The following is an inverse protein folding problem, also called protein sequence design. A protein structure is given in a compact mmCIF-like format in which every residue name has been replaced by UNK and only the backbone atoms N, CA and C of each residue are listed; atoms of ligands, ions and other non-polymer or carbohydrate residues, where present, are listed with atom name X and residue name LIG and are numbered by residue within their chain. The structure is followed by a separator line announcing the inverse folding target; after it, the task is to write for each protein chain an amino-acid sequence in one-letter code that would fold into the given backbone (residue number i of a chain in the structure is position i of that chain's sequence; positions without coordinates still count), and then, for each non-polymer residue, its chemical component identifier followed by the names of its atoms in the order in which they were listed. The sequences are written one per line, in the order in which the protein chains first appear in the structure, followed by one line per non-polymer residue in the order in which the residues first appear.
data_IF_953095182561
#
_entry.id   IF_953095182561
#
_cell.length_a   1.000
_cell.length_b   1.000
_cell.length_c   1.000
_cell.angle_alpha   90.00
_cell.angle_beta   90.00
_cell.angle_gamma   90.00
#
_symmetry.space_group_name_H-M   'P 1'
#
loop_
_entity.id
_entity.type
_entity.pdbx_description
1 polymer ?
#
# COMPACT_ATOMS: atom_id res chain seq x y z
N UNK A 1 -8.68 -20.13 -4.74
CA UNK A 1 -7.29 -19.71 -4.21
C UNK A 1 -7.11 -18.87 -2.82
N UNK A 2 -7.09 -20.03 -1.84
CA UNK A 2 -7.01 -19.82 -0.65
C UNK A 2 -5.37 -19.04 -0.17
N UNK A 3 -5.31 -17.60 0.28
CA UNK A 3 -4.19 -16.84 0.67
C UNK A 3 -3.69 -16.87 1.83
N UNK A 4 -4.43 -16.98 2.63
CA UNK A 4 -4.05 -17.50 3.99
C UNK A 4 -3.34 -19.18 4.13
N UNK A 5 -3.24 -20.13 3.21
CA UNK A 5 -2.57 -21.16 2.97
C UNK A 5 -1.36 -20.82 2.49
N UNK A 6 -1.44 -19.94 1.21
CA UNK A 6 -0.11 -19.79 0.44
C UNK A 6 0.82 -18.98 1.92
N UNK A 7 0.26 -17.72 2.45
CA UNK A 7 1.07 -16.98 3.36
C UNK A 7 1.59 -18.39 4.62
N UNK A 8 0.73 -19.51 4.60
CA UNK A 8 1.05 -20.22 6.07
C UNK A 8 2.27 -21.31 5.37
N UNK A 9 2.38 -21.66 4.33
CA UNK A 9 3.27 -22.15 3.53
C UNK A 9 4.76 -21.56 3.24
N UNK A 10 4.53 -20.31 2.66
CA UNK A 10 5.58 -19.29 2.34
C UNK A 10 6.87 -19.16 4.02
N UNK A 11 5.76 -18.93 5.45
CA UNK A 11 5.97 -18.82 6.25
C UNK A 11 6.89 -20.02 6.63
N UNK A 12 6.93 -21.10 6.65
CA UNK A 12 7.47 -22.27 6.91
C UNK A 12 7.95 -22.96 5.81
N UNK A 13 9.05 -21.71 5.22
CA UNK A 13 10.23 -21.67 3.95
C UNK A 13 9.81 -22.45 2.60
N UNK A 14 8.28 -21.91 2.21
CA UNK A 14 8.11 -22.83 0.66
C UNK A 14 8.03 -21.54 -0.15
N UNK A 15 9.15 -21.86 -1.02
CA UNK A 15 9.51 -20.60 -1.93
C UNK A 15 8.47 -20.35 -2.98
N UNK A 16 7.93 -21.69 -3.29
CA UNK A 16 6.79 -21.52 -4.57
C UNK A 16 5.39 -20.56 -4.04
N UNK A 17 5.26 -20.91 -2.75
CA UNK A 17 4.50 -20.19 -2.08
C UNK A 17 4.42 -18.83 -2.03
N UNK A 18 5.72 -18.43 -1.51
CA UNK A 18 6.04 -16.88 -1.54
C UNK A 18 5.83 -16.54 -2.87
N UNK A 19 6.93 -16.82 -4.34
CA UNK A 19 6.81 -16.45 -5.72
C UNK A 19 5.38 -16.08 -5.53
N UNK A 20 4.36 -17.01 -5.55
CA UNK A 20 2.57 -17.01 -5.73
C UNK A 20 2.20 -15.98 -4.90
N UNK A 21 2.57 -16.17 -3.54
CA UNK A 21 2.22 -14.48 -2.93
C UNK A 21 2.42 -13.05 -3.61
N UNK A 22 3.90 -12.96 -3.71
CA UNK A 22 4.31 -11.59 -4.66
C UNK A 22 3.54 -11.53 -5.66
N UNK A 23 3.49 -12.98 -6.61
CA UNK A 23 2.77 -12.46 -7.94
C UNK A 23 1.07 -12.12 -7.87
N UNK A 24 0.78 -12.45 -6.87
CA UNK A 24 -0.64 -11.70 -6.45
C UNK A 24 -0.79 -10.68 -6.40
N UNK A 25 0.51 -9.91 -6.09
CA UNK A 25 0.23 -8.26 -5.68
C UNK A 25 0.95 -7.64 -5.98
N UNK A 26 1.86 -8.10 -7.54
CA UNK A 26 3.28 -7.32 -7.71
C UNK A 26 2.73 -6.12 -8.98
N UNK A 27 1.59 -6.52 -9.44
CA UNK A 27 1.33 -5.24 -9.79
C UNK A 27 0.80 -4.28 -9.24
N UNK A 28 0.02 -4.58 -8.05
CA UNK A 28 -0.68 -3.56 -7.32
C UNK A 28 0.55 -2.97 -6.28
N UNK A 29 1.83 -3.49 -6.04
CA UNK A 29 2.71 -3.37 -5.41
C UNK A 29 3.41 -2.03 -6.26
N UNK A 30 3.48 -2.52 -7.62
CA UNK A 30 4.64 -1.81 -8.49
C UNK A 30 3.72 -0.49 -9.07
N UNK A 31 2.40 -0.62 -8.81
CA UNK A 31 1.49 0.71 -9.33
C UNK A 31 1.52 1.71 -8.20
N UNK A 32 1.69 0.99 -6.77
CA UNK A 32 1.55 2.17 -5.19
C UNK A 32 3.01 2.55 -5.57
N UNK A 33 4.30 1.34 -5.90
CA UNK A 33 5.50 2.02 -6.33
C UNK A 33 5.54 3.40 -6.90
N UNK A 34 5.39 3.03 -7.69
CA UNK A 34 5.72 4.35 -8.89
C UNK A 34 4.57 5.70 -8.87
N UNK A 35 3.78 5.71 -7.70
CA UNK A 35 3.14 6.90 -7.35
C UNK A 35 4.04 7.42 -6.38
N UNK A 36 4.69 6.78 -5.54
CA UNK A 36 5.89 7.58 -5.05
C UNK A 36 7.12 7.65 -5.84
N UNK A 37 7.59 6.99 -6.72
CA UNK A 37 8.88 7.27 -7.30
C UNK A 37 9.06 8.22 -8.75
N UNK A 38 7.67 8.25 -8.92
CA UNK A 38 8.01 9.34 -10.20
C UNK A 38 8.28 8.63 -11.47
N UNK A 39 9.09 8.12 -11.64
CA UNK A 39 9.77 6.93 -12.38
C UNK A 39 9.54 5.58 -12.27
N UNK A 40 9.68 4.89 -13.84
CA UNK A 40 9.63 3.61 -13.87
C UNK A 40 11.08 2.57 -12.86
N UNK A 41 12.14 3.37 -13.02
CA UNK A 41 13.63 2.43 -12.68
C UNK A 41 13.57 2.59 -10.96
N UNK A 42 13.05 3.82 -10.53
CA UNK A 42 13.07 3.73 -9.05
C UNK A 42 11.74 3.21 -8.52
N UNK A 43 10.70 3.08 -9.48
CA UNK A 43 9.63 2.31 -8.71
C UNK A 43 10.10 0.46 -8.92
N UNK A 44 10.46 0.10 -9.78
CA UNK A 44 11.25 -1.08 -9.73
C UNK A 44 12.23 -1.32 -8.60
N UNK A 45 12.95 -0.37 -8.12
CA UNK A 45 13.84 -0.18 -7.09
C UNK A 45 12.62 -0.93 -6.00
N UNK A 46 11.97 0.42 -5.45
CA UNK A 46 11.08 0.09 -4.62
C UNK A 46 10.59 -1.49 -4.36
N UNK A 47 9.96 -1.88 -5.50
CA UNK A 47 9.64 -2.93 -5.42
C UNK A 47 10.26 -4.34 -5.08
N UNK A 48 11.86 -4.42 -5.76
CA UNK A 48 12.55 -5.59 -5.61
C UNK A 48 13.39 -5.37 -3.94
N UNK A 49 13.40 -4.12 -3.37
CA UNK A 49 13.48 -3.86 -2.02
C UNK A 49 12.44 -4.39 -1.03
N UNK A 50 11.18 -4.19 -1.45
CA UNK A 50 10.09 -4.92 -0.82
C UNK A 50 10.33 -6.17 -0.86
N UNK A 51 10.50 -6.56 -2.23
CA UNK A 51 9.98 -8.34 -2.52
C UNK A 51 11.28 -8.78 -1.23
N UNK A 52 12.61 -8.43 -1.26
CA UNK A 52 13.59 -8.83 -0.76
C UNK A 52 13.45 -8.94 1.28
N UNK A 53 12.82 -7.38 1.78
CA UNK A 53 12.95 -7.28 2.79
C UNK A 53 11.81 -8.24 3.34
N UNK A 54 10.77 -8.10 2.60
CA UNK A 54 9.77 -9.57 2.94
C UNK A 54 9.97 -10.79 3.03
N UNK A 55 10.96 -10.98 1.95
CA UNK A 55 11.64 -12.49 2.12
C UNK A 55 12.12 -12.58 3.10
N UNK A 56 13.28 -11.93 3.95
CA UNK A 56 14.26 -12.21 5.13
C UNK A 56 12.77 -12.33 6.13
N UNK A 57 11.87 -11.09 5.94
CA UNK A 57 11.45 -11.03 7.48
C UNK A 57 9.77 -11.96 7.48
N UNK A 58 10.09 -12.32 6.20
CA UNK A 58 8.55 -13.47 6.10
C UNK A 58 8.51 -14.45 7.42
N UNK A 59 9.16 -15.16 7.82
CA UNK A 59 9.31 -15.67 9.03
C UNK A 59 8.92 -15.26 10.84
N UNK A 60 8.87 -14.15 10.44
CA UNK A 60 8.86 -13.07 11.90
C UNK A 60 7.41 -12.86 11.81
N UNK A 61 6.21 -12.82 10.51
CA UNK A 61 5.20 -12.66 10.32
C UNK A 61 4.29 -13.49 11.19
N UNK A 62 3.60 -12.10 12.36
CA UNK A 62 3.01 -13.31 13.53
C UNK A 62 1.67 -13.22 13.10
N UNK A 63 0.77 -12.61 12.39
CA UNK A 63 -0.72 -12.59 12.08
C UNK A 63 -0.90 -12.74 10.57
N UNK A 64 -0.54 -14.23 10.01
CA UNK A 64 -1.32 -14.39 8.74
C UNK A 64 -1.80 -13.84 8.01
N UNK A 65 -3.04 -13.75 8.46
CA UNK A 65 -4.33 -12.81 8.06
C UNK A 65 -3.80 -11.50 7.65
N UNK A 66 -3.06 -10.60 8.12
CA UNK A 66 -2.22 -9.24 8.22
C UNK A 66 -1.17 -9.04 6.96
N UNK A 67 -0.96 -10.29 6.03
CA UNK A 67 0.24 -10.39 5.73
C UNK A 67 0.11 -9.14 4.15
N UNK A 68 -1.42 -8.63 3.84
CA UNK A 68 -1.42 -7.84 2.70
C UNK A 68 -1.12 -6.38 3.40
N UNK A 69 -1.71 -6.29 4.75
CA UNK A 69 -1.54 -5.07 5.60
C UNK A 69 0.40 -4.63 6.04
N UNK A 70 0.74 -5.97 6.54
CA UNK A 70 2.09 -6.28 6.29
C UNK A 70 3.45 -5.95 5.23
N UNK A 71 2.88 -6.32 4.21
CA UNK A 71 3.78 -6.21 2.82
C UNK A 71 3.89 -4.41 2.54
N UNK A 72 2.61 -4.05 2.55
CA UNK A 72 2.11 -3.12 2.37
C UNK A 72 3.09 -2.08 3.30
N UNK A 73 3.03 -2.12 4.55
CA UNK A 73 4.17 -1.50 5.17
C UNK A 73 5.71 -1.33 5.13
N UNK A 74 6.09 -2.18 4.56
CA UNK A 74 7.32 -2.83 3.96
C UNK A 74 7.41 -2.07 2.85
N UNK A 75 6.94 -1.84 1.95
CA UNK A 75 6.36 -1.11 0.68
C UNK A 75 6.50 0.42 1.06
N UNK A 76 5.50 0.93 1.55
CA UNK A 76 5.75 2.25 1.92
C UNK A 76 6.60 2.98 2.86
N UNK A 77 7.44 1.90 3.73
CA UNK A 77 8.81 2.36 4.03
C UNK A 77 9.66 2.82 2.79
N UNK A 78 9.84 1.77 1.87
CA UNK A 78 10.95 1.67 0.78
C UNK A 78 10.08 3.38 0.11
N UNK A 79 8.74 3.30 0.12
CA UNK A 79 8.30 4.60 -0.93
C UNK A 79 8.50 5.84 -0.28
N UNK A 80 8.55 5.78 0.67
CA UNK A 80 8.86 7.38 1.60
C UNK A 80 10.01 8.01 1.65
N UNK A 81 10.70 6.70 1.60
CA UNK A 81 12.39 7.51 1.69
C UNK A 81 12.99 7.78 0.60
N UNK A 82 12.62 6.71 -0.45
CA UNK A 82 12.38 7.46 -2.14
C UNK A 82 11.82 8.90 -2.61
N UNK A 83 10.54 9.00 -2.01
CA UNK A 83 9.94 10.32 -1.75
C UNK A 83 10.70 11.60 -1.46
N UNK A 84 11.39 11.33 -0.09
CA UNK A 84 12.53 12.24 0.07
C UNK A 84 14.09 12.63 -0.21
N UNK A 85 13.89 11.43 -1.43
CA UNK A 85 15.29 11.96 -2.58
C UNK A 85 14.73 12.65 -3.39
N UNK A 86 13.39 12.78 -4.21
CA UNK A 86 12.72 13.71 -5.10
C UNK A 86 12.89 15.26 -4.95
N UNK A 87 13.81 15.44 -5.29
CA UNK A 87 13.93 17.03 -5.37
C UNK A 87 12.94 17.94 -5.84
N UNK A 88 11.90 17.26 -7.18
CA UNK A 88 10.73 18.21 -7.72
C UNK A 88 9.87 17.15 -8.25
N UNK A 89 9.29 16.93 -7.27
CA UNK A 89 7.38 16.35 -7.73
C UNK A 89 7.16 17.41 -8.59
N UNK A 90 6.15 17.05 -9.80
CA UNK A 90 5.54 17.38 -10.31
C UNK A 90 4.11 18.12 -9.71
N UNK A 91 3.66 19.33 -9.89
CA UNK A 91 3.28 20.03 -9.55
C UNK A 91 1.49 19.69 -8.99
N UNK A 92 1.05 20.21 -7.97
CA UNK A 92 -0.46 19.79 -7.84
C UNK A 92 -1.53 19.53 -8.68
N UNK A 93 -0.76 19.77 -10.15
CA UNK A 93 -1.68 19.69 -10.87
C UNK A 93 -2.42 18.26 -11.45
N UNK A 94 -1.42 17.24 -10.86
CA UNK A 94 -1.94 15.69 -11.22
C UNK A 94 -2.62 15.43 -9.64
N UNK A 95 -3.47 14.05 -9.70
CA UNK A 95 -4.15 13.78 -8.61
C UNK A 95 -2.88 13.24 -7.67
N UNK A 96 -1.33 13.40 -8.22
CA UNK A 96 -0.19 11.90 -7.71
C UNK A 96 0.31 13.36 -6.96
N UNK A 97 0.64 14.31 -7.72
CA UNK A 97 0.53 16.06 -6.82
C UNK A 97 -0.40 16.16 -5.61
N UNK A 98 -1.73 15.86 -5.72
CA UNK A 98 -2.70 16.33 -4.46
C UNK A 98 -2.17 15.51 -3.43
N UNK A 99 -2.22 13.80 -3.96
CA UNK A 99 -2.22 12.62 -2.66
C UNK A 99 -0.43 13.49 -2.09
N UNK A 100 0.19 13.58 -2.62
CA UNK A 100 1.28 13.58 -2.40
C UNK A 100 1.72 14.89 -0.91
N UNK A 101 0.80 15.85 -1.25
CA UNK A 101 0.70 17.03 -0.66
C UNK A 101 -0.12 16.72 1.06
N UNK A 102 -0.70 15.56 1.00
CA UNK A 102 -1.45 14.84 2.04
C UNK A 102 -0.01 14.52 3.28
N UNK A 103 -0.60 14.43 4.37
CA UNK A 103 0.02 13.84 5.51
C UNK A 103 0.12 12.61 5.48
N UNK A 104 1.24 11.58 5.57
CA UNK A 104 1.41 10.44 5.05
C UNK A 104 0.19 9.46 5.85
N UNK A 105 0.02 9.89 7.12
CA UNK A 105 -1.51 8.35 7.70
C UNK A 105 -2.31 8.75 6.68
N UNK A 106 -2.64 10.06 5.95
CA UNK A 106 -4.02 10.31 5.01
C UNK A 106 -3.92 9.69 3.84
N UNK A 107 -2.40 9.90 3.72
CA UNK A 107 -2.17 8.90 2.16
C UNK A 107 -2.07 7.43 2.12
N UNK A 108 -1.87 6.93 3.30
CA UNK A 108 -1.94 5.56 4.03
C UNK A 108 -3.48 5.34 4.12
N UNK A 109 -3.87 5.58 4.66
CA UNK A 109 -5.02 5.38 4.67
C UNK A 109 -6.01 5.38 3.23
N UNK A 110 -6.31 6.43 2.63
CA UNK A 110 -6.25 6.19 1.09
C UNK A 110 -5.99 4.74 0.33
N UNK A 111 -4.65 4.89 0.30
CA UNK A 111 -4.18 3.64 -0.38
C UNK A 111 -4.67 2.42 0.18
N UNK A 112 -4.36 2.07 1.95
CA UNK A 112 -4.90 0.75 1.83
C UNK A 112 -6.21 0.62 2.12
N UNK A 113 -7.20 1.19 2.50
CA UNK A 113 -8.88 1.30 2.52
C UNK A 113 -9.28 1.01 0.90
N UNK A 114 -8.59 2.38 0.14
CA UNK A 114 -9.51 2.35 -1.53
C UNK A 114 -8.72 1.28 -2.26
N UNK A 115 -7.31 1.41 -2.50
CA UNK A 115 -6.91 0.76 -3.41
C UNK A 115 -6.46 -1.21 -2.89
N UNK A 116 -5.81 -0.87 -2.00
CA UNK A 116 -5.85 -2.69 -0.68
C UNK A 116 -7.47 -3.39 -0.85
N UNK A 117 -8.52 -2.29 -0.92
CA UNK A 117 -9.72 -3.23 -0.08
C UNK A 117 -9.25 -3.63 1.59
N UNK A 118 -8.26 -3.39 2.11
CA UNK A 118 -8.13 -3.53 3.64
C UNK A 118 -9.16 -2.79 4.63
N UNK A 119 -9.64 -3.89 5.38
CA UNK A 119 -10.23 -3.63 6.24
C UNK A 119 -9.78 -2.45 7.57
N UNK A 120 -10.52 -1.97 8.35
CA UNK A 120 -10.26 -1.26 9.24
C UNK A 120 -8.73 -1.51 10.24
N UNK A 121 -9.37 -2.64 11.04
CA UNK A 121 -8.15 -3.22 11.68
C UNK A 121 -6.93 -3.58 11.34
N UNK A 122 -6.75 -3.90 10.01
CA UNK A 122 -5.93 -3.87 9.42
C UNK A 122 -5.09 -2.49 9.26
N UNK A 123 -5.55 -1.86 8.58
CA UNK A 123 -5.45 -0.68 8.40
C UNK A 123 -4.94 0.18 9.52
N UNK A 124 -5.33 -0.40 11.11
CA UNK A 124 -5.36 0.41 12.42
C UNK A 124 -4.33 -0.16 12.91
N UNK A 125 -3.72 -1.57 12.42
CA UNK A 125 -2.45 -2.28 12.81
C UNK A 125 -1.17 -1.69 12.02
N UNK A 126 -1.42 -1.49 10.71
CA UNK A 126 -0.50 -0.86 10.00
C UNK A 126 0.19 0.41 10.34
N UNK A 127 -0.94 1.43 10.66
CA UNK A 127 -0.16 3.09 11.36
C UNK A 127 -0.19 2.82 13.24
N UNK A 128 -0.30 2.00 13.06
CA UNK A 128 -0.06 1.75 14.88
C UNK A 128 -0.74 3.14 16.14
N UNK A 129 -2.15 2.94 15.28
CA UNK A 129 -3.49 3.42 16.06
C UNK A 129 -4.04 2.94 16.20
N UNK A 130 -5.76 3.37 16.96
CA UNK A 130 -6.61 2.90 17.24
C UNK A 130 -8.05 3.02 15.87
N UNK A 131 -8.79 2.02 15.77
CA UNK A 131 -9.42 1.83 14.63
C UNK A 131 -10.84 2.92 14.62
N UNK A 132 -10.68 3.94 15.63
CA UNK A 132 -11.69 4.95 15.76
C UNK A 132 -10.92 5.96 15.05
N UNK A 133 -9.58 6.41 15.24
CA UNK A 133 -8.54 7.14 14.24
C UNK A 133 -8.64 7.12 13.14
N UNK A 134 -8.51 5.52 12.68
CA UNK A 134 -8.62 5.20 11.26
C UNK A 134 -9.87 5.73 10.64
N UNK A 135 -11.18 5.22 11.27
CA UNK A 135 -12.40 5.72 11.20
C UNK A 135 -12.71 7.30 10.79
N UNK A 136 -11.74 8.23 11.51
CA UNK A 136 -12.36 9.23 11.33
C UNK A 136 -11.46 9.64 10.47
N UNK A 137 -10.12 9.25 10.23
CA UNK A 137 -9.19 9.96 8.63
C UNK A 137 -10.48 9.58 7.61
N UNK A 138 -10.47 8.17 7.76
CA UNK A 138 -11.48 7.97 6.23
C UNK A 138 -12.82 8.89 5.89
N UNK A 139 -13.28 9.14 7.48
CA UNK A 139 -14.75 9.99 7.09
C UNK A 139 -14.20 11.45 6.76
N UNK A 140 -12.66 12.04 6.92
CA UNK A 140 -12.42 13.07 6.44
C UNK A 140 -11.74 13.08 4.60
N UNK A 141 -11.24 11.80 4.28
CA UNK A 141 -11.00 11.15 3.07
C UNK A 141 -12.41 11.71 2.23
N UNK A 142 -13.20 10.74 2.45
CA UNK A 142 -14.54 10.92 2.07
C UNK A 142 -15.11 11.99 1.44
N UNK A 143 -14.80 13.14 2.61
CA UNK A 143 -14.40 14.68 2.06
C UNK A 143 -13.85 15.22 1.19
N UNK A 144 -12.91 14.45 0.72
CA UNK A 144 -12.23 15.26 -0.34
C UNK A 144 -12.31 13.91 -1.53
N UNK A 145 -12.61 13.29 -1.24
CA UNK A 145 -12.85 12.55 -2.51
C UNK A 145 -13.30 12.78 -3.71
N UNK A 146 -14.98 13.00 -3.89
CA UNK A 146 -15.61 13.67 -4.68
C UNK A 146 -14.04 14.70 -6.08
N UNK A 147 -13.46 15.50 -5.17
CA UNK A 147 -12.53 16.26 -5.52
C UNK A 147 -11.51 15.45 -6.58
N UNK A 148 -10.93 13.98 -5.50
CA UNK A 148 -10.27 13.13 -6.69
C UNK A 148 -10.91 12.26 -7.72
N UNK A 149 -12.21 12.31 -7.68
CA UNK A 149 -13.26 11.10 -8.25
C UNK A 149 -13.38 12.08 -9.46
N UNK A 150 -13.61 13.36 -9.80
CA UNK A 150 -13.95 14.08 -11.16
C UNK A 150 -12.34 14.16 -12.28
N UNK A 151 -11.11 13.78 -11.54
CA UNK A 151 -10.40 13.73 -11.73
C UNK A 151 -9.66 12.11 -12.71
N UNK A 152 -10.87 11.44 -12.44
CA UNK A 152 -10.55 10.12 -13.08
C UNK A 152 -9.93 8.69 -12.83
N UNK A 153 -9.47 9.01 -11.35
CA UNK A 153 -8.22 7.84 -11.02
C UNK A 153 -8.26 6.87 -9.65
N UNK A 154 -9.98 6.92 -9.51
CA UNK A 154 -10.49 5.30 -8.51
C UNK A 154 -11.31 4.52 -9.50
N UNK A 155 -11.23 4.37 -10.79
CA UNK A 155 -10.95 2.84 -11.69
C UNK A 155 -10.60 1.96 -10.83
N UNK A 156 -10.96 1.68 -9.61
CA UNK A 156 -10.66 0.14 -8.88
C UNK A 156 -11.83 0.13 -8.97
N UNK A 157 -12.87 -0.27 -8.97
CA UNK A 157 -14.38 -0.91 -8.08
C UNK A 157 -15.13 -0.29 -7.55
N UNK A 158 -16.42 0.98 -8.01
CA UNK A 158 -16.85 1.13 -6.70
C UNK A 158 -17.87 0.31 -6.41
N UNK A 159 -17.39 0.56 -5.10
CA UNK A 159 -18.86 0.17 -3.85
C UNK A 159 -20.09 1.10 -3.62
N UNK A 160 -21.43 0.66 -4.33
CA UNK A 160 -22.06 1.62 -3.95
C UNK A 160 -22.55 1.42 -2.32
N UNK A 161 -22.12 2.17 -1.42
CA UNK A 161 -22.76 2.00 0.03
C UNK A 161 -24.48 2.07 0.24
#
# INVERSE_FOLDING_TARGET
MDVLKLVSKARKGNDEAFERLIGLYQHQLYRTAYMYAGNQEEALRIVQDTICEAYISFKDLKKLDYFLAWLTRILLHHAYRAKQEIDEMEGPDSLQGVLMQLDENYQTVILLSYYYDLPIDHIAWHLNVSEVTVSTYMRNVTKLLPHLEEGGILHGQKKTY
#
